data_IF_727558755471
#
_entry.id   IF_727558755471
#
_cell.length_a   1.000
_cell.length_b   1.000
_cell.length_c   1.000
_cell.angle_alpha   90.00
_cell.angle_beta   90.00
_cell.angle_gamma   90.00
#
_symmetry.space_group_name_H-M   'P 1'
#
loop_
_entity.id
_entity.type
_entity.pdbx_description
1 polymer ?
#
# COMPACT_ATOMS: atom_id res chain seq x y z
N UNK A 1 55.73 12.51 -18.83
CA UNK A 1 54.09 12.86 -19.00
C UNK A 1 53.77 11.63 -20.06
N UNK A 2 53.27 10.77 -19.15
CA UNK A 2 52.85 9.54 -20.05
C UNK A 2 51.17 9.16 -20.21
N UNK A 3 50.83 9.52 -21.01
CA UNK A 3 48.80 9.57 -21.62
C UNK A 3 48.81 7.75 -21.45
N UNK A 4 48.14 7.51 -20.24
CA UNK A 4 47.47 5.81 -20.51
C UNK A 4 46.20 6.35 -20.79
N UNK A 5 46.12 6.11 -22.33
CA UNK A 5 45.13 5.75 -22.78
C UNK A 5 44.25 4.52 -22.15
N UNK A 6 43.08 4.61 -21.63
CA UNK A 6 42.10 3.35 -21.13
C UNK A 6 40.86 2.76 -22.48
N UNK A 7 41.41 2.02 -23.05
CA UNK A 7 41.18 1.21 -23.98
C UNK A 7 40.01 0.60 -23.69
N UNK A 8 38.35 1.14 -23.60
CA UNK A 8 37.23 0.72 -23.06
C UNK A 8 36.92 -0.50 -24.37
N UNK A 9 37.05 -1.78 -24.14
CA UNK A 9 36.88 -2.73 -25.06
C UNK A 9 34.96 -2.65 -24.71
N UNK A 10 34.54 -2.69 -25.87
CA UNK A 10 33.07 -2.93 -26.17
C UNK A 10 33.13 -4.82 -26.22
N UNK A 11 32.64 -5.13 -24.38
CA UNK A 11 32.16 -6.35 -24.12
C UNK A 11 30.74 -6.52 -25.55
N UNK A 12 30.71 -6.75 -26.46
CA UNK A 12 30.10 -7.13 -27.32
C UNK A 12 29.15 -8.65 -26.82
N UNK A 13 28.03 -8.86 -25.91
CA UNK A 13 27.28 -9.92 -25.43
C UNK A 13 26.27 -10.11 -26.64
N UNK A 14 26.39 -10.94 -27.06
CA UNK A 14 25.44 -11.74 -28.13
C UNK A 14 25.23 -13.11 -27.08
N UNK A 15 23.72 -12.03 -26.67
CA UNK A 15 22.57 -12.71 -26.25
C UNK A 15 21.53 -13.41 -27.01
N UNK A 16 22.31 -15.09 -27.23
CA UNK A 16 21.17 -15.61 -27.90
C UNK A 16 20.56 -16.56 -27.14
N UNK A 17 19.02 -16.22 -27.56
CA UNK A 17 17.87 -16.96 -26.36
C UNK A 17 17.97 -18.27 -27.12
N UNK A 18 18.26 -19.30 -27.03
CA UNK A 18 18.23 -20.74 -27.17
C UNK A 18 16.77 -20.96 -26.71
N UNK A 19 15.49 -21.88 -27.73
CA UNK A 19 14.51 -22.18 -27.01
C UNK A 19 14.73 -23.55 -26.37
N UNK A 20 13.66 -24.19 -26.12
CA UNK A 20 13.54 -25.37 -24.81
C UNK A 20 13.88 -26.21 -25.50
N UNK A 21 14.67 -27.31 -25.01
CA UNK A 21 15.32 -29.09 -25.50
C UNK A 21 15.62 -29.29 -24.17
N UNK A 22 14.82 -30.23 -23.78
CA UNK A 22 15.37 -31.13 -22.32
C UNK A 22 16.20 -31.54 -22.58
N UNK A 23 16.82 -32.19 -21.59
CA UNK A 23 17.66 -33.29 -21.37
C UNK A 23 18.54 -33.05 -20.20
N UNK A 24 18.41 -33.47 -18.93
CA UNK A 24 18.99 -33.84 -17.85
C UNK A 24 20.20 -32.94 -17.54
N UNK A 25 19.96 -31.53 -17.57
CA UNK A 25 21.30 -30.54 -16.85
C UNK A 25 20.71 -29.32 -16.55
N UNK A 26 19.19 -28.92 -16.40
CA UNK A 26 18.72 -27.81 -15.88
C UNK A 26 18.56 -27.15 -17.18
N UNK A 27 17.12 -26.09 -16.65
CA UNK A 27 17.08 -25.41 -17.93
C UNK A 27 18.26 -24.17 -18.35
N UNK A 28 19.18 -23.41 -19.39
CA UNK A 28 19.72 -22.96 -19.64
C UNK A 28 19.21 -21.76 -20.43
N UNK A 29 19.52 -20.39 -19.47
CA UNK A 29 18.58 -18.86 -19.39
C UNK A 29 19.51 -17.57 -20.22
N UNK A 30 21.23 -18.01 -20.15
CA UNK A 30 21.80 -17.26 -20.37
C UNK A 30 23.11 -18.34 -20.89
N UNK A 31 23.34 -17.62 -22.18
CA UNK A 31 25.29 -18.92 -22.45
C UNK A 31 25.79 -18.03 -23.33
N UNK A 32 26.99 -17.60 -22.78
CA UNK A 32 27.91 -17.39 -23.12
C UNK A 32 29.74 -17.52 -23.31
N UNK A 33 30.55 -17.04 -23.82
CA UNK A 33 31.84 -17.92 -23.76
C UNK A 33 32.52 -18.07 -22.73
N UNK A 34 31.90 -17.09 -21.87
CA UNK A 34 32.13 -17.29 -19.82
C UNK A 34 31.67 -18.30 -19.39
N UNK A 35 30.89 -19.12 -19.98
CA UNK A 35 29.78 -19.59 -19.32
C UNK A 35 28.34 -19.58 -19.10
N UNK A 36 27.68 -20.72 -18.85
CA UNK A 36 25.86 -20.11 -19.10
C UNK A 36 25.35 -20.23 -17.55
N UNK A 37 24.02 -19.15 -17.72
CA UNK A 37 23.35 -19.18 -16.53
C UNK A 37 22.34 -20.17 -16.55
N UNK A 38 22.49 -21.02 -15.27
CA UNK A 38 21.28 -22.02 -15.60
C UNK A 38 20.44 -21.81 -14.70
N UNK A 39 19.19 -22.74 -14.50
CA UNK A 39 18.09 -22.31 -13.40
C UNK A 39 18.68 -22.72 -12.08
N UNK A 40 19.82 -23.52 -12.03
CA UNK A 40 20.00 -24.12 -10.51
C UNK A 40 20.87 -22.45 -10.30
N UNK A 41 21.80 -21.99 -10.81
CA UNK A 41 22.28 -20.87 -10.46
C UNK A 41 21.50 -19.72 -10.06
N UNK A 42 20.58 -19.71 -10.54
CA UNK A 42 19.24 -18.65 -10.54
C UNK A 42 18.71 -18.86 -9.51
N UNK A 43 18.52 -20.25 -8.86
CA UNK A 43 17.61 -20.46 -7.68
C UNK A 43 18.59 -21.00 -6.39
N UNK A 44 20.16 -20.93 -6.55
CA UNK A 44 21.18 -21.25 -5.46
C UNK A 44 21.27 -19.31 -5.11
N UNK A 45 21.21 -18.43 -6.07
CA UNK A 45 21.39 -16.72 -6.13
C UNK A 45 20.04 -16.08 -4.99
N UNK A 46 18.93 -16.67 -5.66
CA UNK A 46 17.61 -16.73 -4.81
C UNK A 46 17.85 -16.31 -3.39
N UNK A 47 18.38 -17.82 -3.01
CA UNK A 47 18.64 -18.22 -1.96
C UNK A 47 17.38 -19.22 -1.50
N UNK A 48 17.31 -20.09 -0.21
CA UNK A 48 16.66 -20.99 -0.17
C UNK A 48 15.67 -20.45 0.68
N UNK A 49 15.77 -19.57 1.94
CA UNK A 49 14.50 -19.17 1.99
C UNK A 49 13.67 -18.29 1.22
N UNK A 50 14.26 -17.34 0.60
CA UNK A 50 13.51 -16.87 -0.68
C UNK A 50 12.59 -17.96 -1.48
N UNK A 51 13.23 -18.69 -2.05
CA UNK A 51 12.64 -19.57 -2.61
C UNK A 51 11.69 -20.59 -2.23
N UNK A 52 11.89 -21.00 -0.32
CA UNK A 52 10.59 -21.66 0.05
C UNK A 52 9.34 -20.13 0.10
N UNK A 53 9.58 -19.07 0.77
CA UNK A 53 8.29 -18.25 0.71
C UNK A 53 8.22 -18.29 -0.62
N UNK A 54 8.43 -18.30 -1.73
CA UNK A 54 7.56 -18.27 -2.90
C UNK A 54 7.16 -19.43 -3.31
N UNK A 55 7.58 -20.59 -3.05
CA UNK A 55 6.68 -21.64 -3.22
C UNK A 55 5.64 -22.08 -2.27
N UNK A 56 5.82 -21.60 -1.18
CA UNK A 56 4.67 -21.74 0.12
C UNK A 56 3.53 -20.66 -0.69
N UNK A 57 3.78 -19.48 -1.24
CA UNK A 57 2.79 -18.63 -1.73
C UNK A 57 2.27 -19.31 -3.02
N UNK A 58 2.65 -19.88 -3.86
CA UNK A 58 2.50 -20.38 -4.83
C UNK A 58 1.17 -21.07 -4.98
N UNK A 59 2.00 -22.78 -3.68
CA UNK A 59 0.96 -23.10 -3.35
C UNK A 59 0.02 -22.99 -2.48
N UNK A 60 -0.23 -21.69 -2.02
CA UNK A 60 -1.61 -21.14 -1.17
C UNK A 60 -2.03 -20.88 -1.72
N UNK A 61 -1.63 -20.54 -3.30
CA UNK A 61 -2.91 -19.84 -4.18
C UNK A 61 -3.27 -20.63 -5.12
N UNK A 62 -2.84 -21.60 -5.36
CA UNK A 62 -3.24 -23.33 -6.00
C UNK A 62 -4.63 -23.44 -5.34
N UNK A 63 -4.18 -23.90 -3.87
CA UNK A 63 -4.96 -23.86 -2.86
C UNK A 63 -6.42 -23.14 -3.15
N UNK A 64 -6.01 -22.14 -3.41
CA UNK A 64 -7.35 -21.10 -2.90
C UNK A 64 -8.20 -20.91 -4.18
N UNK A 65 -7.43 -21.25 -5.44
CA UNK A 65 -8.28 -20.94 -6.41
C UNK A 65 -8.86 -23.18 -6.65
N UNK A 66 -8.55 -23.85 -6.62
CA UNK A 66 -9.07 -25.30 -6.30
C UNK A 66 -10.04 -25.45 -5.43
N UNK A 67 -10.12 -25.02 -3.87
CA UNK A 67 -11.40 -24.89 -3.02
C UNK A 67 -12.16 -23.84 -3.77
N UNK A 68 -12.19 -23.17 -4.37
CA UNK A 68 -13.04 -21.72 -4.95
C UNK A 68 -13.37 -21.58 -6.40
N UNK A 69 -13.09 -23.01 -6.89
CA UNK A 69 -13.10 -23.18 -8.52
C UNK A 69 -14.62 -23.35 -8.58
N UNK A 70 -15.06 -22.80 -9.69
CA UNK A 70 -16.38 -22.62 -9.59
C UNK A 70 -17.70 -21.72 -8.89
N UNK A 71 -16.63 -21.07 -7.97
CA UNK A 71 -17.54 -19.84 -7.05
C UNK A 71 -16.79 -18.64 -7.31
N UNK A 72 -15.94 -18.13 -8.11
CA UNK A 72 -15.13 -17.40 -8.95
C UNK A 72 -15.94 -16.91 -9.67
N UNK A 73 -16.73 -15.48 -9.35
CA UNK A 73 -17.40 -14.80 -10.46
C UNK A 73 -16.38 -14.48 -11.55
N UNK A 74 -16.50 -15.04 -12.95
CA UNK A 74 -15.69 -14.91 -14.14
C UNK A 74 -16.13 -13.56 -14.89
N UNK A 75 -16.93 -13.30 -14.68
CA UNK A 75 -17.59 -12.09 -14.98
C UNK A 75 -17.54 -10.78 -14.80
N UNK A 76 -16.90 -10.72 -13.26
CA UNK A 76 -16.84 -9.77 -12.33
C UNK A 76 -15.04 -9.37 -12.58
N UNK A 77 -14.55 -10.41 -13.06
CA UNK A 77 -12.41 -10.46 -13.31
C UNK A 77 -12.83 -9.70 -14.84
N UNK A 78 -13.47 -10.43 -15.35
CA UNK A 78 -13.43 -9.47 -16.71
C UNK A 78 -13.76 -8.28 -17.17
N UNK A 79 -14.98 -7.75 -15.96
CA UNK A 79 -15.35 -7.02 -15.62
C UNK A 79 -14.35 -5.60 -14.98
N UNK A 80 -13.05 -6.18 -14.00
CA UNK A 80 -12.16 -5.54 -13.80
C UNK A 80 -10.95 -5.05 -14.19
N UNK A 81 -10.86 -6.62 -15.39
CA UNK A 81 -10.37 -6.57 -16.00
C UNK A 81 -10.08 -5.19 -17.20
N UNK A 82 -11.24 -4.59 -17.83
CA UNK A 82 -11.73 -4.20 -18.71
C UNK A 82 -11.68 -2.80 -18.34
N UNK A 83 -11.91 -2.62 -16.77
CA UNK A 83 -11.79 -1.82 -15.68
C UNK A 83 -10.12 -0.97 -16.19
N UNK A 84 -9.70 -2.21 -15.43
CA UNK A 84 -8.21 -1.97 -15.61
C UNK A 84 -7.16 -1.31 -17.31
N UNK A 85 -7.95 -1.93 -18.44
CA UNK A 85 -7.29 -1.52 -19.58
C UNK A 85 -7.91 -0.12 -19.80
N UNK A 86 -9.44 -0.08 -19.84
CA UNK A 86 -9.80 1.68 -20.14
C UNK A 86 -9.02 2.45 -19.09
N UNK A 87 -8.90 2.37 -17.98
CA UNK A 87 -7.83 3.49 -17.30
C UNK A 87 -6.12 3.83 -17.47
N UNK A 88 -5.51 2.48 -18.25
CA UNK A 88 -4.56 2.58 -19.00
C UNK A 88 -4.45 2.73 -20.52
N UNK A 89 -5.94 3.31 -21.04
CA UNK A 89 -5.62 3.86 -21.83
C UNK A 89 -5.92 2.82 -23.42
N UNK A 90 -6.29 1.41 -23.42
CA UNK A 90 -7.05 0.53 -23.85
C UNK A 90 -6.09 -0.55 -23.73
N UNK A 91 -6.56 -1.82 -24.37
CA UNK A 91 -6.11 -3.17 -24.18
C UNK A 91 -4.77 -3.48 -24.56
N UNK A 92 -4.33 -2.72 -25.73
CA UNK A 92 -2.94 -2.54 -26.08
C UNK A 92 -1.65 -1.75 -25.61
N UNK A 93 -2.49 -0.84 -24.76
CA UNK A 93 -1.36 0.01 -23.80
C UNK A 93 -1.37 -0.93 -22.55
N UNK A 94 -2.41 -1.21 -22.10
CA UNK A 94 -2.17 -1.97 -20.92
C UNK A 94 -1.18 -3.43 -20.96
N UNK A 95 -1.45 -3.99 -22.18
CA UNK A 95 -0.64 -5.32 -22.14
C UNK A 95 0.55 -5.11 -22.80
N UNK A 96 0.96 -3.83 -23.14
CA UNK A 96 2.92 -3.28 -23.33
C UNK A 96 3.19 -3.09 -21.71
N UNK A 97 2.25 -2.35 -21.16
CA UNK A 97 2.91 -1.98 -19.78
C UNK A 97 2.98 -3.08 -18.85
N UNK A 98 2.04 -4.11 -18.66
CA UNK A 98 2.47 -5.44 -17.93
C UNK A 98 3.52 -6.07 -18.37
N UNK A 99 3.99 -6.14 -20.19
CA UNK A 99 4.96 -6.89 -20.64
C UNK A 99 6.59 -5.90 -19.85
N UNK A 100 6.45 -4.80 -19.98
CA UNK A 100 7.91 -4.21 -19.55
C UNK A 100 7.72 -4.23 -17.88
N UNK A 101 6.75 -5.06 -17.41
CA UNK A 101 6.90 -5.28 -15.37
C UNK A 101 6.74 -6.83 -15.84
N UNK A 102 7.48 -7.23 -16.40
CA UNK A 102 7.59 -8.98 -17.00
C UNK A 102 6.07 -9.46 -16.70
N UNK A 103 4.85 -9.11 -17.01
CA UNK A 103 4.04 -9.46 -16.96
C UNK A 103 3.14 -9.83 -17.96
N UNK A 104 2.24 -10.98 -18.02
CA UNK A 104 1.24 -10.95 -19.01
C UNK A 104 -0.32 -11.19 -18.32
N UNK A 105 -0.71 -10.85 -19.37
CA UNK A 105 -2.64 -10.54 -19.39
C UNK A 105 -3.15 -11.99 -18.55
N UNK A 106 -2.34 -12.92 -19.00
CA UNK A 106 -3.16 -14.12 -18.04
C UNK A 106 -2.50 -14.57 -16.56
N UNK A 107 -1.33 -13.87 -15.98
CA UNK A 107 -1.20 -13.83 -14.62
C UNK A 107 -1.62 -12.34 -14.22
N UNK A 108 -1.50 -11.62 -14.71
CA UNK A 108 -2.99 -10.63 -14.46
C UNK A 108 -4.19 -10.76 -13.90
N UNK A 109 -4.54 -11.21 -14.97
CA UNK A 109 -5.79 -12.48 -14.89
C UNK A 109 -6.36 -13.44 -13.64
N UNK A 110 -4.93 -14.13 -13.46
CA UNK A 110 -5.47 -15.48 -12.19
C UNK A 110 -4.86 -14.22 -11.00
N UNK A 111 -4.19 -13.24 -11.37
CA UNK A 111 -4.02 -12.71 -9.25
C UNK A 111 -5.51 -11.84 -9.41
N UNK A 112 -6.24 -11.58 -10.26
CA UNK A 112 -7.44 -11.24 -10.18
C UNK A 112 -8.58 -12.24 -9.77
N UNK A 113 -8.26 -13.65 -10.33
CA UNK A 113 -8.73 -14.84 -9.09
C UNK A 113 -8.53 -15.13 -8.40
N UNK A 114 -7.22 -15.19 -7.73
CA UNK A 114 -7.14 -15.23 -6.30
C UNK A 114 -7.08 -14.07 -5.53
N UNK A 115 -7.25 -12.88 -6.25
CA UNK A 115 -7.69 -12.15 -4.84
C UNK A 115 -9.42 -12.18 -4.78
N UNK A 116 -10.19 -13.02 -5.60
CA UNK A 116 -11.23 -13.31 -5.61
C UNK A 116 -11.64 -14.39 -4.90
N UNK A 117 -11.00 -15.37 -4.95
CA UNK A 117 -10.55 -16.38 -4.10
C UNK A 117 -9.99 -16.47 -2.72
N UNK A 118 -9.35 -15.44 -2.34
CA UNK A 118 -9.03 -14.70 -1.29
C UNK A 118 -10.17 -14.01 -0.02
N UNK A 119 -10.86 -13.08 -1.19
CA UNK A 119 -12.65 -12.46 -0.42
C UNK A 119 -13.59 -13.54 -0.24
N UNK A 120 -13.57 -15.09 -1.12
CA UNK A 120 -14.19 -15.99 -0.59
C UNK A 120 -14.03 -16.86 0.82
N UNK A 121 -12.62 -16.86 1.05
CA UNK A 121 -12.08 -17.52 1.84
C UNK A 121 -11.85 -16.87 3.09
N UNK A 122 -11.95 -15.31 3.35
CA UNK A 122 -12.47 -14.29 4.44
C UNK A 122 -13.76 -14.23 4.66
N UNK A 123 -14.91 -14.36 3.53
CA UNK A 123 -16.52 -14.31 3.83
C UNK A 123 -16.60 -15.47 4.40
N UNK A 124 -16.12 -17.16 3.97
CA UNK A 124 -16.45 -18.32 4.62
C UNK A 124 -16.17 -18.43 6.30
N UNK A 125 -14.22 -17.48 6.64
CA UNK A 125 -13.99 -17.77 7.59
C UNK A 125 -14.89 -16.84 8.77
N UNK A 126 -15.39 -15.39 8.28
CA UNK A 126 -15.90 -14.66 9.15
C UNK A 126 -17.22 -14.93 9.24
N UNK A 127 -18.11 -15.57 8.74
CA UNK A 127 -19.48 -15.57 8.50
C UNK A 127 -19.99 -14.12 7.35
N UNK A 128 -18.63 -13.34 6.94
CA UNK A 128 -19.25 -11.99 6.51
C UNK A 128 -19.79 -12.07 5.18
N UNK A 129 -21.01 -11.99 4.99
CA UNK A 129 -22.03 -12.02 3.53
C UNK A 129 -21.57 -10.28 3.06
N UNK A 130 -22.12 -10.29 2.01
CA UNK A 130 -22.41 -8.95 1.61
C UNK A 130 -23.06 -7.97 2.24
N UNK A 131 -24.52 -8.71 3.01
CA UNK A 131 -24.99 -7.97 3.55
C UNK A 131 -24.39 -6.90 4.45
N UNK A 132 -23.54 -7.68 5.28
CA UNK A 132 -23.04 -7.18 6.96
C UNK A 132 -21.62 -6.03 6.04
N UNK A 133 -21.29 -6.76 5.01
CA UNK A 133 -20.23 -5.36 4.41
C UNK A 133 -20.90 -4.42 3.94
N UNK A 134 -21.97 -4.39 3.46
CA UNK A 134 -23.06 -3.31 3.21
C UNK A 134 -23.34 -2.48 4.18
N UNK A 135 -23.61 -2.82 5.52
CA UNK A 135 -24.19 -2.52 7.02
C UNK A 135 -22.69 -1.74 7.40
N UNK A 136 -21.50 -2.06 7.18
CA UNK A 136 -20.33 -1.83 7.35
C UNK A 136 -19.88 -0.73 6.20
N UNK A 137 -19.83 -0.83 5.54
CA UNK A 137 -20.31 0.44 4.10
C UNK A 137 -20.53 1.59 4.69
N UNK A 138 -22.13 1.70 4.87
CA UNK A 138 -22.92 2.42 4.89
C UNK A 138 -22.18 3.46 6.44
N UNK A 139 -21.48 2.51 7.12
CA UNK A 139 -21.29 3.22 8.82
C UNK A 139 -19.99 4.10 8.13
N UNK A 140 -19.29 3.57 7.60
CA UNK A 140 -18.04 4.06 6.36
C UNK A 140 -17.77 4.85 5.40
N UNK A 141 -18.81 4.95 4.74
CA UNK A 141 -18.76 5.50 2.99
C UNK A 141 -18.02 6.89 3.43
N UNK A 142 -18.46 7.60 3.90
CA UNK A 142 -17.92 8.83 4.34
C UNK A 142 -16.41 9.06 4.48
N UNK A 143 -15.51 9.34 4.06
CA UNK A 143 -14.46 9.11 3.96
C UNK A 143 -13.99 10.86 3.95
N UNK A 144 -12.77 10.96 5.05
CA UNK A 144 -11.99 12.18 5.74
C UNK A 144 -10.83 12.20 5.32
N UNK A 145 -9.82 12.35 4.36
CA UNK A 145 -8.64 12.74 4.25
C UNK A 145 -8.04 13.42 5.57
N UNK A 146 -7.06 13.04 6.56
CA UNK A 146 -6.53 13.89 7.61
C UNK A 146 -5.14 14.19 7.28
N UNK A 147 -4.97 15.43 8.09
CA UNK A 147 -3.65 15.44 8.32
C UNK A 147 -3.29 16.11 9.31
N UNK A 148 -2.25 15.69 10.55
CA UNK A 148 -2.04 16.57 11.84
C UNK A 148 -0.37 16.78 12.08
N UNK A 149 -0.37 17.83 13.10
CA UNK A 149 0.92 17.88 13.47
C UNK A 149 0.70 17.45 15.13
N UNK A 150 1.62 16.83 15.75
CA UNK A 150 2.05 16.40 17.10
C UNK A 150 3.14 16.91 17.28
N UNK A 151 2.80 17.40 18.50
CA UNK A 151 3.55 18.01 19.49
C UNK A 151 3.51 17.15 20.70
N UNK A 152 4.56 16.10 20.77
CA UNK A 152 5.11 15.22 21.80
C UNK A 152 4.81 15.77 23.33
N UNK A 153 4.40 14.81 24.12
CA UNK A 153 4.61 15.58 25.65
C UNK A 153 5.47 14.36 25.90
N UNK A 154 6.26 14.95 27.11
CA UNK A 154 7.08 13.60 27.98
C UNK A 154 6.00 12.37 28.36
N UNK A 155 7.10 11.21 28.33
CA UNK A 155 6.56 10.23 29.14
C UNK A 155 7.51 9.02 29.42
N UNK A 156 7.11 8.02 29.77
CA UNK A 156 7.95 6.89 29.83
C UNK A 156 8.48 6.07 28.75
N UNK A 157 7.05 6.65 27.73
CA UNK A 157 7.40 6.17 26.29
C UNK A 157 8.42 6.70 25.50
N UNK A 158 8.73 8.36 25.88
CA UNK A 158 8.78 9.11 25.24
C UNK A 158 9.52 10.13 26.03
N UNK A 159 11.04 9.70 26.37
CA UNK A 159 11.53 10.71 27.40
C UNK A 159 12.09 11.90 26.88
N UNK A 160 12.00 12.08 25.56
CA UNK A 160 12.65 13.47 24.93
C UNK A 160 11.43 14.22 24.50
N UNK A 161 10.09 14.08 24.77
CA UNK A 161 8.69 15.16 24.91
C UNK A 161 9.29 16.23 25.29
N UNK A 162 8.36 17.57 25.11
CA UNK A 162 8.51 18.81 25.95
C UNK A 162 7.60 18.66 27.69
N UNK A 163 8.20 19.38 28.36
CA UNK A 163 6.93 19.48 29.41
C UNK A 163 5.13 19.54 28.53
N UNK A 164 4.33 19.18 29.41
CA UNK A 164 3.14 19.56 29.04
C UNK A 164 2.74 20.82 28.99
N UNK A 165 3.25 21.95 29.58
CA UNK A 165 2.84 23.27 29.54
C UNK A 165 3.62 23.82 28.13
N UNK A 166 5.15 23.54 27.84
CA UNK A 166 5.61 23.81 26.69
C UNK A 166 5.19 23.22 25.14
N UNK A 167 4.40 21.81 25.50
CA UNK A 167 4.12 21.16 24.52
C UNK A 167 2.74 22.03 23.94
N UNK A 168 2.14 22.29 24.93
CA UNK A 168 0.77 23.33 24.76
C UNK A 168 0.94 24.98 23.95
N UNK A 169 2.10 25.37 25.32
CA UNK A 169 2.16 26.57 23.98
C UNK A 169 3.01 26.43 22.77
N UNK A 170 3.81 25.68 22.51
CA UNK A 170 4.42 25.33 21.08
C UNK A 170 3.47 24.96 20.13
N UNK A 171 2.43 24.06 20.29
CA UNK A 171 1.27 23.58 19.55
C UNK A 171 -0.03 25.20 19.74
N UNK A 172 -0.14 25.73 20.11
CA UNK A 172 -1.08 27.25 20.59
C UNK A 172 -0.15 28.06 19.70
N UNK A 173 1.24 27.65 19.42
CA UNK A 173 1.83 28.77 18.56
C UNK A 173 1.69 28.61 17.18
N UNK A 174 2.11 26.94 16.70
CA UNK A 174 1.96 26.32 15.29
C UNK A 174 0.45 26.72 15.22
N UNK A 175 -0.55 26.50 15.64
CA UNK A 175 -2.08 26.90 15.69
C UNK A 175 -2.33 28.17 14.79
N UNK A 176 -2.00 29.29 15.61
CA UNK A 176 -1.78 30.80 15.50
C UNK A 176 -1.25 30.94 14.17
N UNK A 177 -0.43 30.12 13.92
CA UNK A 177 0.71 30.13 12.62
C UNK A 177 -0.42 30.02 11.15
N UNK A 178 -1.13 28.52 11.28
CA UNK A 178 -1.73 28.35 10.62
C UNK A 178 -3.03 29.00 10.35
N UNK A 179 -3.77 29.78 11.59
CA UNK A 179 -4.38 30.86 11.30
C UNK A 179 -4.08 32.10 10.46
N UNK A 180 -2.84 32.46 10.64
CA UNK A 180 -2.53 34.16 10.09
C UNK A 180 -2.04 33.48 8.62
N UNK A 181 -1.78 32.14 8.03
CA UNK A 181 -1.82 31.60 6.49
C UNK A 181 -0.73 30.82 6.29
N UNK A 182 0.18 30.61 7.52
CA UNK A 182 1.19 29.84 6.74
C UNK A 182 0.95 27.95 6.94
N UNK A 183 1.70 27.73 5.77
CA UNK A 183 1.21 26.32 5.07
C UNK A 183 1.66 25.16 6.37
N UNK A 184 0.41 24.38 6.21
CA UNK A 184 0.04 23.47 7.57
C UNK A 184 0.96 22.31 7.01
N UNK A 185 1.34 22.08 5.53
CA UNK A 185 2.19 21.12 5.04
C UNK A 185 3.87 21.13 5.83
N UNK A 186 4.40 22.47 5.93
CA UNK A 186 5.61 22.73 5.93
C UNK A 186 5.29 23.15 7.20
N UNK A 187 4.79 23.75 8.18
CA UNK A 187 4.64 23.25 9.06
C UNK A 187 4.98 22.35 10.26
N UNK A 188 3.86 21.65 9.39
CA UNK A 188 4.14 19.71 10.00
C UNK A 188 5.37 19.23 9.75
N UNK A 189 6.26 19.31 8.37
CA UNK A 189 7.76 18.66 8.12
C UNK A 189 8.40 19.29 9.12
N UNK A 190 8.66 20.52 9.42
CA UNK A 190 9.33 20.85 10.41
C UNK A 190 9.22 21.17 12.07
N UNK A 191 8.08 20.89 12.54
CA UNK A 191 7.92 20.84 13.93
C UNK A 191 6.90 19.69 14.77
N UNK A 192 6.59 18.52 13.31
CA UNK A 192 5.67 17.72 14.17
C UNK A 192 6.27 16.26 14.48
N UNK A 193 5.97 15.68 15.70
CA UNK A 193 6.75 14.50 16.14
C UNK A 193 6.36 13.26 15.99
N UNK A 194 5.28 13.17 15.17
CA UNK A 194 5.03 12.19 14.05
C UNK A 194 5.64 12.07 12.57
N UNK A 195 7.38 11.32 13.13
CA UNK A 195 8.30 11.24 12.40
C UNK A 195 7.71 10.21 11.08
N UNK A 196 6.42 9.56 11.51
CA UNK A 196 5.77 8.51 10.26
C UNK A 196 5.27 9.29 9.44
N UNK A 197 4.53 10.40 9.38
CA UNK A 197 3.62 11.23 8.44
C UNK A 197 4.52 12.74 8.33
N UNK A 198 5.15 13.13 9.39
CA UNK A 198 5.62 14.55 9.30
C UNK A 198 6.32 15.11 7.65
N UNK A 199 6.87 13.77 7.65
CA UNK A 199 7.84 14.11 6.29
C UNK A 199 7.03 14.33 4.94
N UNK A 200 6.07 13.88 4.98
CA UNK A 200 4.80 14.03 4.31
C UNK A 200 3.68 14.78 4.78
N UNK A 201 3.79 16.19 5.22
CA UNK A 201 3.39 17.17 5.86
C UNK A 201 2.40 16.56 6.84
N UNK A 202 2.20 15.54 7.23
CA UNK A 202 1.49 15.03 8.35
C UNK A 202 0.31 14.43 7.88
N UNK A 203 0.44 13.81 6.67
CA UNK A 203 -0.32 13.37 5.92
C UNK A 203 -0.87 11.95 6.64
N UNK A 204 -2.07 11.33 7.05
CA UNK A 204 -2.78 10.33 7.55
C UNK A 204 -3.54 9.14 6.57
N UNK A 205 -4.00 10.11 5.33
CA UNK A 205 -4.70 9.35 4.81
C UNK A 205 -6.01 9.70 4.81
N UNK A 206 -6.91 8.68 3.81
CA UNK A 206 -7.92 8.40 4.60
C UNK A 206 -8.64 7.74 5.38
N UNK A 207 -9.84 8.67 6.34
CA UNK A 207 -10.03 7.28 7.39
C UNK A 207 -11.43 7.60 7.89
N UNK A 208 -12.13 6.95 8.40
CA UNK A 208 -14.08 7.08 8.45
C UNK A 208 -13.96 6.83 10.13
N UNK A 209 -15.19 8.04 10.45
CA UNK A 209 -15.35 7.81 11.82
C UNK A 209 -15.55 6.54 12.46
N UNK A 210 -15.59 5.02 12.02
CA UNK A 210 -15.67 4.06 12.99
C UNK A 210 -14.27 3.38 12.57
N UNK A 211 -13.07 4.56 12.31
CA UNK A 211 -11.38 4.05 12.24
C UNK A 211 -11.02 4.24 14.19
N UNK A 212 -11.02 3.19 14.10
CA UNK A 212 -10.32 2.67 15.43
C UNK A 212 -8.46 3.07 15.75
N UNK A 213 -7.92 3.39 14.83
CA UNK A 213 -6.71 3.66 14.81
C UNK A 213 -6.76 4.73 15.49
N UNK A 214 -7.48 6.17 15.42
CA UNK A 214 -7.33 6.95 16.25
C UNK A 214 -7.72 7.09 17.95
N UNK A 215 -7.16 7.68 19.00
CA UNK A 215 -7.58 7.83 19.95
C UNK A 215 -9.38 9.08 20.25
N UNK A 216 -10.21 8.87 20.75
CA UNK A 216 -11.41 9.44 21.03
C UNK A 216 -10.93 10.76 21.03
N UNK A 217 -10.51 11.47 21.47
CA UNK A 217 -10.17 13.03 21.68
C UNK A 217 -9.50 13.56 20.02
N UNK A 218 -8.96 12.52 19.74
CA UNK A 218 -8.49 12.64 18.38
C UNK A 218 -9.75 12.90 17.16
N UNK A 219 -10.47 11.92 17.35
CA UNK A 219 -11.48 11.48 16.06
C UNK A 219 -12.56 12.40 16.48
N UNK A 220 -12.93 12.98 17.50
CA UNK A 220 -13.92 13.55 18.07
C UNK A 220 -13.68 15.17 17.24
N UNK A 221 -12.60 15.56 17.25
CA UNK A 221 -12.19 17.21 16.74
C UNK A 221 -11.82 16.85 15.62
N UNK A 222 -10.93 15.25 14.55
CA UNK A 222 -11.59 15.65 12.96
C UNK A 222 -12.43 15.14 12.48
N UNK A 223 -13.54 14.94 12.71
CA UNK A 223 -14.63 14.51 12.34
C UNK A 223 -15.91 15.60 12.65
N UNK A 224 -15.39 16.45 13.74
CA UNK A 224 -16.26 17.85 13.53
C UNK A 224 -16.14 18.86 12.41
N UNK A 225 -14.71 18.55 11.89
CA UNK A 225 -14.02 19.27 11.02
C UNK A 225 -14.92 19.00 9.20
N UNK A 226 -14.63 19.87 8.46
CA UNK A 226 -14.77 19.63 7.12
C UNK A 226 -14.15 20.27 6.04
N UNK A 227 -13.64 20.22 4.76
CA UNK A 227 -12.83 20.22 4.47
C UNK A 227 -12.28 21.29 4.48
N UNK A 228 -10.94 21.26 4.14
CA UNK A 228 -9.84 22.45 4.68
C UNK A 228 -9.70 23.25 6.26
N UNK A 229 -10.81 22.82 6.46
CA UNK A 229 -10.59 23.20 8.27
C UNK A 229 -9.76 22.72 8.88
N UNK A 230 -9.36 23.31 9.93
CA UNK A 230 -8.31 23.02 11.14
C UNK A 230 -8.87 23.31 12.35
N UNK A 231 -8.70 21.96 13.47
CA UNK A 231 -9.04 21.86 14.87
C UNK A 231 -8.42 22.95 15.53
N UNK A 232 -8.77 23.13 16.51
CA UNK A 232 -8.21 24.15 17.93
C UNK A 232 -7.19 22.81 18.29
N UNK A 233 -6.06 23.46 18.88
CA UNK A 233 -5.42 22.25 19.50
C UNK A 233 -6.11 21.29 20.34
N UNK A 234 -5.79 20.15 20.06
CA UNK A 234 -6.52 18.70 20.71
C UNK A 234 -5.15 17.96 21.78
N UNK A 235 -5.60 18.06 23.02
CA UNK A 235 -5.23 16.80 24.08
C UNK A 235 -4.99 15.40 23.53
N UNK A 236 -4.04 14.74 23.36
CA UNK A 236 -4.24 13.09 23.68
C UNK A 236 -3.24 12.92 24.95
N UNK A 237 -3.14 11.18 24.91
CA UNK A 237 -2.03 10.52 25.87
C UNK A 237 -1.26 10.67 25.13
N UNK A 238 -0.46 11.31 23.77
CA UNK A 238 0.55 11.18 23.01
C UNK A 238 0.99 12.77 23.47
N UNK A 239 0.20 13.98 23.01
CA UNK A 239 0.47 15.51 23.58
C UNK A 239 -0.58 15.86 22.92
N UNK A 240 -0.24 17.14 22.10
CA UNK A 240 -0.81 17.75 21.59
C UNK A 240 -0.71 17.76 20.09
N UNK A 241 -2.08 17.88 19.47
CA UNK A 241 -2.42 17.48 17.75
C UNK A 241 -3.15 18.99 17.54
N UNK A 242 -2.86 19.27 16.16
CA UNK A 242 -3.37 20.38 15.37
C UNK A 242 -4.15 19.30 14.17
N UNK A 243 -4.96 18.98 13.88
CA UNK A 243 -5.75 18.42 12.91
C UNK A 243 -6.16 19.37 11.69
N UNK A 244 -6.14 18.28 10.72
CA UNK A 244 -6.75 19.04 9.26
C UNK A 244 -7.46 17.81 8.74
N UNK A 245 -8.31 18.71 7.66
CA UNK A 245 -8.95 17.73 6.83
C UNK A 245 -8.48 18.42 5.81
N UNK A 246 -7.66 17.31 5.06
CA UNK A 246 -7.74 17.86 3.29
C UNK A 246 -8.76 17.49 2.55
N UNK A 247 -9.34 16.83 2.81
CA UNK A 247 -10.28 16.73 1.76
C UNK A 247 -11.26 15.51 2.45
N UNK A 248 -12.98 15.72 1.85
CA UNK A 248 -14.02 14.71 1.97
C UNK A 248 -14.55 13.91 1.23
N UNK A 249 -14.93 12.81 0.82
CA UNK A 249 -15.94 12.31 0.08
C UNK A 249 -16.69 11.35 0.56
N UNK A 250 -17.38 11.07 -0.07
CA UNK A 250 -18.46 9.69 -0.11
C UNK A 250 -17.90 8.50 -0.99
N UNK A 251 -16.96 7.44 -0.72
CA UNK A 251 -16.40 6.73 -1.42
C UNK A 251 -17.89 5.47 -1.97
N UNK A 252 -17.79 5.23 -2.57
CA UNK A 252 -18.18 3.90 -3.51
C UNK A 252 -18.31 2.47 -2.40
N UNK A 253 -19.08 1.40 -2.85
CA UNK A 253 -19.27 0.43 -2.26
C UNK A 253 -18.07 -0.62 -2.61
N UNK A 254 -17.52 -0.75 -3.99
CA UNK A 254 -16.33 -0.88 -5.14
C UNK A 254 -14.96 -0.71 -4.15
N UNK A 255 -15.23 0.62 -3.98
CA UNK A 255 -13.79 0.77 -3.86
C UNK A 255 -13.39 0.28 -1.94
N UNK A 256 -14.36 0.18 -1.42
CA UNK A 256 -14.56 -0.25 -0.13
C UNK A 256 -14.45 -1.49 0.17
N UNK A 257 -15.05 -2.44 -0.62
CA UNK A 257 -15.21 -3.50 -0.12
C UNK A 257 -14.00 -4.50 0.42
N UNK A 258 -13.05 -4.74 -0.62
CA UNK A 258 -11.93 -5.09 0.16
C UNK A 258 -11.02 -4.90 0.96
N UNK A 259 -11.27 -3.65 1.24
CA UNK A 259 -10.78 -3.38 2.64
C UNK A 259 -12.16 -3.34 4.06
N UNK A 260 -12.88 -3.46 3.85
CA UNK A 260 -14.22 -4.16 4.46
C UNK A 260 -13.80 -5.21 4.81
N UNK A 261 -13.81 -5.90 3.54
CA UNK A 261 -13.76 -7.49 4.16
C UNK A 261 -12.30 -8.32 5.06
N UNK A 262 -11.24 -7.03 5.12
CA UNK A 262 -9.68 -7.44 5.44
C UNK A 262 -10.26 -6.88 7.10
N UNK A 263 -10.31 -5.71 7.48
CA UNK A 263 -11.39 -5.01 8.08
C UNK A 263 -12.12 -6.66 9.24
N UNK A 264 -12.94 -7.25 8.68
CA UNK A 264 -13.88 -7.86 8.90
C UNK A 264 -13.06 -9.10 9.32
N UNK A 265 -12.32 -9.79 8.63
CA UNK A 265 -11.32 -11.00 8.80
C UNK A 265 -10.47 -11.03 10.45
N UNK A 266 -10.38 -9.61 10.32
CA UNK A 266 -8.84 -9.00 11.74
C UNK A 266 -9.66 -9.17 12.93
N UNK A 267 -10.82 -8.76 12.81
CA UNK A 267 -11.77 -8.47 14.20
C UNK A 267 -12.63 -10.16 14.47
N UNK A 268 -12.27 -11.02 13.40
CA UNK A 268 -13.02 -12.68 13.18
C UNK A 268 -11.89 -13.47 14.43
#
# INVERSE_FOLDING_TARGET
MNKFKKAILPVALSVSVIGLAGCSGGTKYISSKAGDVTEKDIVESIGASQLSKTATSMMIQKVLLDKYKGKIDEKAIEEQLQKAQTQYGGKEKFEQLLKQQGFTLDKYKDGLKVKAAQTLLINDYTGTNEDKLKENYEKNKHQYHLAHILISVKSDSNPNGLSDEDAKKKAEELHKKIKDGEDFATLAKENSNDTANASNGGDLGWSSKEDNSFVKEFKEAAYALTKDKVSDVVKTSFGYHIIKVLDEKDATFDEMKATLAEKAAEEA
#
